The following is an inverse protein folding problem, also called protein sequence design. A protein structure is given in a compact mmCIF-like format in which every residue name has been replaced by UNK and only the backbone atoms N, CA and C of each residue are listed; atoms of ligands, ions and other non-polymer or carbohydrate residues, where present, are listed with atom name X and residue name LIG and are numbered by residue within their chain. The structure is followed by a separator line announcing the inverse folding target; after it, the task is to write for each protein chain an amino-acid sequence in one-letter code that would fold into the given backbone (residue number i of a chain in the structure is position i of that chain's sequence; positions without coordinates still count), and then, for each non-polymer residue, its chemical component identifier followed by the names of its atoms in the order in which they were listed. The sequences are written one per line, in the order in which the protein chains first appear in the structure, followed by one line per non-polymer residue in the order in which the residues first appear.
data_IF_666121376417
#
_entry.id   IF_666121376417
#
_cell.length_a   1.000
_cell.length_b   1.000
_cell.length_c   1.000
_cell.angle_alpha   90.00
_cell.angle_beta   90.00
_cell.angle_gamma   90.00
#
_symmetry.space_group_name_H-M   'P 1'
#
loop_
_entity.id
_entity.type
_entity.pdbx_description
1 polymer ?
#
# COMPACT_ATOMS: atom_id res chain seq x y z
N UNK A 1 24.05 -10.79 20.42
CA UNK A 1 22.96 -9.86 20.26
C UNK A 1 22.67 -10.93 19.05
N UNK A 2 21.22 -11.52 20.07
CA UNK A 2 20.34 -13.06 19.84
C UNK A 2 19.01 -12.19 19.87
N UNK A 3 18.33 -11.55 19.35
CA UNK A 3 17.03 -11.44 19.01
C UNK A 3 16.35 -12.49 18.39
N UNK A 4 15.20 -13.18 19.12
CA UNK A 4 14.45 -14.21 18.80
C UNK A 4 14.03 -14.20 17.27
N UNK A 5 14.42 -14.90 16.60
CA UNK A 5 13.68 -14.70 15.23
C UNK A 5 12.40 -14.07 14.64
N UNK A 6 11.36 -13.91 15.98
CA UNK A 6 10.26 -13.38 16.14
C UNK A 6 10.08 -12.00 16.56
N UNK A 7 11.26 -11.07 16.26
CA UNK A 7 11.69 -9.73 16.55
C UNK A 7 12.20 -9.32 15.16
N UNK A 8 12.05 -10.03 14.23
CA UNK A 8 12.43 -9.36 12.82
C UNK A 8 11.12 -8.45 12.37
N UNK A 9 11.26 -7.31 12.60
CA UNK A 9 10.10 -7.04 11.41
C UNK A 9 11.06 -6.89 9.78
N UNK A 10 9.95 -7.98 9.23
CA UNK A 10 10.20 -8.26 7.87
C UNK A 10 9.31 -6.87 6.93
N UNK A 11 9.85 -5.94 6.28
CA UNK A 11 9.34 -4.87 5.47
C UNK A 11 9.63 -5.38 3.85
N UNK A 12 7.88 -5.36 3.42
CA UNK A 12 7.73 -6.23 2.32
C UNK A 12 8.15 -5.18 1.24
N UNK A 13 9.06 -5.38 0.76
CA UNK A 13 10.02 -3.70 0.10
C UNK A 13 8.88 -3.10 -1.09
N UNK A 14 8.36 -4.30 -1.63
CA UNK A 14 8.06 -4.43 -2.97
C UNK A 14 6.82 -3.71 -2.84
N UNK A 15 6.14 -3.59 -1.76
CA UNK A 15 4.63 -2.95 -1.30
C UNK A 15 5.36 -1.38 -1.01
N UNK A 16 6.28 -1.55 -0.73
CA UNK A 16 6.57 -0.33 -0.23
C UNK A 16 6.28 0.56 -1.14
N UNK A 17 6.59 0.65 -2.61
CA UNK A 17 6.47 1.28 -3.58
C UNK A 17 4.80 1.69 -4.11
N UNK A 18 3.77 1.07 -3.50
CA UNK A 18 2.40 1.11 -3.82
C UNK A 18 2.24 2.21 -2.83
N UNK A 19 3.00 2.25 -1.40
CA UNK A 19 2.47 2.94 0.04
C UNK A 19 2.81 4.62 -0.96
N UNK A 20 3.71 4.97 -1.51
CA UNK A 20 5.17 5.56 -1.58
C UNK A 20 4.07 6.39 -2.71
N UNK A 21 3.59 5.85 -4.06
CA UNK A 21 3.03 6.40 -5.06
C UNK A 21 1.39 6.67 -4.57
N UNK A 22 0.64 6.19 -3.47
CA UNK A 22 -0.34 6.21 -2.67
C UNK A 22 -0.89 7.70 -1.57
N UNK A 23 0.42 8.04 -1.48
CA UNK A 23 1.16 9.27 -0.26
C UNK A 23 1.14 10.19 -1.09
N UNK A 24 1.93 10.26 -2.07
CA UNK A 24 1.77 11.31 -3.20
C UNK A 24 0.70 11.47 -4.06
N UNK A 25 -0.60 10.43 -4.29
CA UNK A 25 -1.41 10.93 -4.93
C UNK A 25 -2.41 12.00 -4.61
N UNK A 26 -2.61 12.89 -5.78
CA UNK A 26 -3.71 14.15 -5.66
C UNK A 26 -4.96 14.06 -5.77
N UNK A 27 -5.32 12.95 -5.92
CA UNK A 27 -6.93 12.47 -5.99
C UNK A 27 -7.91 13.19 -4.90
N UNK A 28 -8.63 13.92 -5.03
CA UNK A 28 -9.51 13.58 -4.18
C UNK A 28 -10.41 12.97 -3.32
N UNK A 29 -10.04 12.90 -2.18
CA UNK A 29 -10.94 11.95 -0.90
C UNK A 29 -12.93 11.88 -1.56
N UNK A 30 -13.02 10.61 -1.78
CA UNK A 30 -14.43 10.24 -2.49
C UNK A 30 -15.56 11.21 -1.77
N UNK A 31 -15.44 11.11 -0.44
CA UNK A 31 -16.31 11.79 0.65
C UNK A 31 -16.15 13.20 0.30
N UNK A 32 -15.42 13.97 -0.10
CA UNK A 32 -14.59 15.37 -0.17
C UNK A 32 -13.93 15.90 0.84
N UNK A 33 -13.45 14.81 1.95
CA UNK A 33 -12.36 15.49 2.89
C UNK A 33 -11.22 16.20 2.42
N UNK A 34 -11.14 16.92 3.14
CA UNK A 34 -9.65 17.40 2.74
C UNK A 34 -8.25 16.46 3.46
N UNK A 35 -7.42 16.59 2.43
CA UNK A 35 -6.21 15.67 2.30
C UNK A 35 -5.24 15.73 2.98
N UNK A 36 -5.26 15.96 4.60
CA UNK A 36 -4.02 16.30 5.50
C UNK A 36 -3.02 15.23 5.39
N UNK A 37 -2.00 15.44 6.07
CA UNK A 37 -1.23 14.85 6.23
C UNK A 37 -1.17 13.17 7.33
N UNK A 38 -2.29 13.29 8.04
CA UNK A 38 -2.76 12.19 8.87
C UNK A 38 -3.38 11.15 7.49
N UNK A 39 -4.77 11.71 6.70
CA UNK A 39 -5.06 10.92 5.89
C UNK A 39 -4.39 10.61 4.58
N UNK A 40 -3.09 10.90 4.78
CA UNK A 40 -2.03 10.63 3.42
C UNK A 40 -1.24 9.22 3.90
N UNK A 41 -1.19 9.28 5.22
CA UNK A 41 -0.52 8.02 5.66
C UNK A 41 -1.39 7.09 5.89
N UNK A 42 -3.00 7.23 6.55
CA UNK A 42 -3.30 5.90 5.91
C UNK A 42 -3.81 5.42 4.68
N UNK A 43 -3.97 6.31 3.64
CA UNK A 43 -4.16 6.10 2.20
C UNK A 43 -2.58 5.45 1.76
N UNK A 44 -1.45 5.92 2.13
CA UNK A 44 -0.13 5.02 2.24
C UNK A 44 -0.18 3.67 2.74
N UNK A 45 -0.69 3.61 3.87
CA UNK A 45 -0.65 2.19 5.06
C UNK A 45 -1.59 1.54 4.02
N UNK A 46 -2.84 1.77 3.98
CA UNK A 46 -3.68 0.75 3.30
C UNK A 46 -3.55 -0.32 2.11
N UNK A 47 -2.22 1.53 1.03
CA UNK A 47 -1.99 0.51 -0.53
C UNK A 47 -0.62 -0.23 -0.09
N UNK A 48 0.21 0.00 0.71
CA UNK A 48 1.06 -0.45 0.92
C UNK A 48 0.34 -2.71 1.31
N UNK A 49 -0.47 -2.39 2.44
CA UNK A 49 -1.12 -4.13 2.89
C UNK A 49 -1.71 -4.31 2.23
N UNK A 50 -2.52 -3.74 0.92
CA UNK A 50 -3.38 -4.34 -0.78
C UNK A 50 -2.41 -4.66 -1.22
N UNK A 51 -1.46 -4.32 -1.63
CA UNK A 51 -0.29 -4.45 -2.54
C UNK A 51 0.68 -5.77 -1.97
N UNK A 52 1.05 -6.17 -0.51
CA UNK A 52 1.02 -7.63 0.02
C UNK A 52 0.72 -8.31 -0.41
N UNK A 53 -0.73 -8.28 -0.26
CA UNK A 53 -2.05 -9.48 -0.31
C UNK A 53 -2.20 -9.78 -2.08
N UNK A 54 -2.35 -8.71 -3.14
CA UNK A 54 -2.34 -8.69 -4.08
C UNK A 54 -0.85 -9.01 -5.47
N UNK A 55 0.46 -8.96 -4.58
CA UNK A 55 1.40 -9.02 -5.37
C UNK A 55 0.98 -10.86 -6.33
N UNK A 56 1.52 -10.53 -7.35
CA UNK A 56 1.25 -12.09 -7.46
C UNK A 56 2.73 -12.60 -7.91
N UNK A 57 3.01 -13.96 -8.01
CA UNK A 57 4.55 -14.31 -8.22
C UNK A 57 4.91 -14.74 -9.56
N UNK A 58 5.78 -14.38 -9.51
CA UNK A 58 7.05 -14.45 -11.04
C UNK A 58 7.12 -15.36 -11.56
N UNK A 59 7.97 -15.10 -12.95
CA UNK A 59 8.34 -16.40 -13.34
C UNK A 59 9.67 -16.95 -12.89
N UNK A 60 10.02 -16.58 -11.64
CA UNK A 60 11.55 -16.83 -11.08
C UNK A 60 11.18 -16.63 -9.52
N UNK A 61 11.31 -17.81 -8.55
CA UNK A 61 11.28 -18.19 -7.22
C UNK A 61 12.17 -16.92 -6.78
N UNK A 62 11.15 -15.88 -5.72
CA UNK A 62 11.27 -15.03 -4.99
C UNK A 62 11.17 -13.72 -6.31
N UNK A 63 10.96 -14.23 -7.43
CA UNK A 63 10.33 -12.86 -8.29
C UNK A 63 8.67 -12.65 -7.84
N UNK A 64 8.29 -10.94 -7.65
CA UNK A 64 7.15 -10.74 -7.76
C UNK A 64 6.54 -9.69 -9.20
N UNK A 65 5.26 -9.63 -9.55
CA UNK A 65 4.73 -9.14 -10.07
C UNK A 65 4.02 -7.75 -9.41
N UNK A 66 4.22 -6.38 -9.50
CA UNK A 66 3.56 -5.73 -8.14
C UNK A 66 2.20 -5.37 -9.15
N UNK A 67 1.22 -4.84 -8.64
CA UNK A 67 -0.12 -4.52 -8.81
C UNK A 67 0.12 -3.54 -9.63
N UNK A 68 -0.76 -2.94 -10.63
CA UNK A 68 -0.01 -1.60 -11.48
C UNK A 68 -0.82 -0.25 -10.65
N UNK A 69 0.00 0.62 -11.03
CA UNK A 69 -0.22 1.70 -10.00
C UNK A 69 -1.48 1.97 -10.00
N UNK A 70 -2.10 1.94 -11.19
CA UNK A 70 -3.79 2.29 -11.73
C UNK A 70 -4.64 1.46 -10.54
N UNK A 71 -3.88 -0.30 -10.67
CA UNK A 71 -4.73 -0.51 -9.79
C UNK A 71 -4.61 -0.19 -8.41
N UNK A 72 -3.57 -0.15 -7.68
CA UNK A 72 -3.60 0.23 -6.67
C UNK A 72 -4.34 1.66 -6.23
N UNK A 73 -4.30 2.64 -6.96
CA UNK A 73 -5.06 3.94 -6.68
C UNK A 73 -6.52 3.52 -6.84
N UNK A 74 -7.10 2.47 -7.92
CA UNK A 74 -8.48 2.27 -7.86
C UNK A 74 -8.57 1.56 -6.59
N UNK A 75 -8.22 0.60 -5.81
CA UNK A 75 -8.16 -0.08 -4.54
C UNK A 75 -8.01 1.13 -3.51
N UNK A 76 -7.12 2.07 -2.80
CA UNK A 76 -6.94 2.89 -2.14
C UNK A 76 -8.40 3.80 -2.46
N UNK A 77 -8.78 4.71 -3.95
CA UNK A 77 -10.06 5.17 -3.48
C UNK A 77 -11.69 4.06 -3.54
N UNK A 78 -11.62 2.68 -3.92
CA UNK A 78 -12.85 2.21 -3.39
C UNK A 78 -12.75 1.99 -1.37
N UNK A 79 -11.17 1.76 -1.18
CA UNK A 79 -11.09 1.56 0.33
C UNK A 79 -11.83 2.96 1.04
N UNK A 80 -11.30 4.34 0.81
CA UNK A 80 -11.74 5.75 1.08
C UNK A 80 -13.28 5.69 1.13
N UNK A 81 -13.68 5.26 -0.57
CA UNK A 81 -15.43 5.69 -0.54
C UNK A 81 -15.94 4.18 1.15
N UNK A 82 -15.57 3.57 1.14
CA UNK A 82 -16.71 2.54 2.14
C UNK A 82 -16.06 3.15 3.38
N UNK A 83 -14.57 3.85 4.21
CA UNK A 83 -14.09 3.94 5.29
C UNK A 83 -15.34 5.37 5.78
N UNK A 84 -15.81 4.81 6.73
CA UNK A 84 -16.64 5.38 7.52
C UNK A 84 -16.52 7.04 7.68
#
# INVERSE_FOLDING_TARGET
MTGREGDRIEVDRIAMHAADAAYMMVDPHPKGYILTTASRVRRALYAYEWAKTNKRPGTRDGYFYLPDPGEVRAAVLEYEAADE
#
